data_IF_819843423431
#
_entry.id   IF_819843423431
#
_cell.length_a   1.000
_cell.length_b   1.000
_cell.length_c   1.000
_cell.angle_alpha   90.00
_cell.angle_beta   90.00
_cell.angle_gamma   90.00
#
_symmetry.space_group_name_H-M   'P 1'
#
loop_
_entity.id
_entity.type
_entity.pdbx_description
1 polymer ?
#
# COMPACT_ATOMS: atom_id res chain seq x y z
N UNK A 1 11.72 9.21 -6.70
CA UNK A 1 12.93 9.81 -6.55
C UNK A 1 13.19 9.31 -5.07
N UNK A 2 12.51 9.51 -3.99
CA UNK A 2 13.24 9.05 -2.57
C UNK A 2 13.48 7.51 -2.63
N UNK A 3 11.95 7.28 -2.69
CA UNK A 3 12.34 5.44 -2.44
C UNK A 3 12.67 4.84 -3.77
N UNK A 4 13.07 5.72 -4.97
CA UNK A 4 13.58 4.90 -5.96
C UNK A 4 14.91 5.02 -5.45
N UNK A 5 15.60 6.11 -5.04
CA UNK A 5 16.46 6.43 -4.37
C UNK A 5 17.93 6.26 -3.08
N UNK A 6 16.36 4.94 -2.53
CA UNK A 6 17.19 3.96 -1.57
C UNK A 6 17.11 2.65 -1.89
N UNK A 7 16.96 2.06 -3.28
CA UNK A 7 16.76 0.95 -3.92
C UNK A 7 15.60 0.77 -4.39
N UNK A 8 14.62 0.82 -3.74
CA UNK A 8 12.86 0.56 -4.37
C UNK A 8 13.12 0.80 -5.78
N UNK A 9 12.03 -0.48 -6.40
CA UNK A 9 12.14 -0.74 -7.97
C UNK A 9 10.84 0.44 -7.89
N UNK A 10 11.25 0.74 -9.30
CA UNK A 10 9.91 1.99 -9.58
C UNK A 10 8.43 1.52 -9.70
N UNK A 11 8.19 0.00 -9.98
CA UNK A 11 6.50 -0.41 -9.23
C UNK A 11 6.63 -0.04 -8.15
N UNK A 12 7.26 -0.96 -6.72
CA UNK A 12 6.98 -0.72 -5.51
C UNK A 12 6.88 0.38 -5.07
N UNK A 13 8.06 1.18 -5.38
CA UNK A 13 8.13 2.88 -5.26
C UNK A 13 6.60 3.93 -5.27
N UNK A 14 5.78 3.09 -6.79
CA UNK A 14 4.37 4.01 -7.33
C UNK A 14 3.17 3.21 -6.34
N UNK A 15 3.44 1.74 -5.63
CA UNK A 15 2.34 1.49 -4.92
C UNK A 15 3.07 1.62 -3.56
N UNK A 16 3.73 2.32 -2.94
CA UNK A 16 3.96 3.01 -1.56
C UNK A 16 3.01 3.88 -1.15
N UNK A 17 2.37 3.96 0.32
CA UNK A 17 1.92 4.75 1.19
C UNK A 17 2.62 5.07 1.99
N UNK A 18 2.55 6.43 2.35
CA UNK A 18 3.45 6.77 3.66
C UNK A 18 2.03 7.90 4.65
N UNK A 19 1.99 7.42 5.64
CA UNK A 19 1.32 8.23 6.72
C UNK A 19 1.95 8.98 7.39
N UNK A 20 1.74 10.03 7.69
CA UNK A 20 2.26 11.05 9.20
C UNK A 20 1.46 11.15 10.33
N UNK A 21 1.83 10.40 11.08
CA UNK A 21 1.02 10.89 12.71
C UNK A 21 1.39 12.28 12.97
N UNK A 22 0.88 12.57 13.67
CA UNK A 22 1.00 14.48 14.59
C UNK A 22 0.25 14.16 16.13
N UNK A 23 0.22 15.60 16.50
CA UNK A 23 -0.42 15.94 17.75
C UNK A 23 -1.58 15.50 18.05
N UNK A 24 -2.00 15.39 16.90
CA UNK A 24 -4.09 15.14 16.97
C UNK A 24 -4.61 14.34 16.57
N UNK A 25 -3.21 13.14 16.04
CA UNK A 25 -3.84 11.78 15.37
C UNK A 25 -3.82 10.85 16.92
N UNK A 26 -5.45 10.29 16.87
CA UNK A 26 -5.97 9.93 17.79
C UNK A 26 -5.86 7.70 17.76
N UNK A 27 -5.89 6.86 18.69
CA UNK A 27 -5.66 5.88 18.71
C UNK A 27 -7.43 5.54 18.03
N UNK A 28 -8.01 5.95 17.90
CA UNK A 28 -9.66 6.15 17.37
C UNK A 28 -9.01 6.17 15.29
N UNK A 29 -8.38 7.19 14.80
CA UNK A 29 -7.75 6.91 13.76
C UNK A 29 -6.62 6.13 13.47
N UNK A 30 -6.25 5.47 13.97
CA UNK A 30 -4.98 4.46 13.66
C UNK A 30 -6.31 3.18 13.37
N UNK A 31 -7.24 3.09 14.33
CA UNK A 31 -8.34 1.62 13.96
C UNK A 31 -8.64 1.89 13.33
N UNK A 32 -9.08 3.21 12.46
CA UNK A 32 -9.72 3.30 11.43
C UNK A 32 -9.01 2.92 10.51
N UNK A 33 -7.85 2.97 10.02
CA UNK A 33 -6.94 3.16 9.00
C UNK A 33 -6.31 1.68 8.94
N UNK A 34 -6.70 1.10 10.62
CA UNK A 34 -6.74 -0.58 10.10
C UNK A 34 -7.17 -1.68 9.28
N UNK A 35 -8.62 -1.04 9.78
CA UNK A 35 -9.84 -1.12 9.19
C UNK A 35 -9.82 -1.24 7.65
N UNK A 36 -9.33 0.35 7.21
CA UNK A 36 -10.48 0.65 5.63
C UNK A 36 -9.35 0.25 4.86
N UNK A 37 -7.84 0.22 5.42
CA UNK A 37 -6.99 0.44 4.40
C UNK A 37 -6.52 -1.16 3.56
N UNK A 38 -6.41 -2.23 4.45
CA UNK A 38 -5.95 -3.67 3.73
C UNK A 38 -7.74 -3.92 3.24
N UNK A 39 -9.10 -3.17 3.30
CA UNK A 39 -10.45 -3.67 2.27
C UNK A 39 -10.58 -3.11 1.15
N UNK A 40 -9.56 -1.73 1.19
CA UNK A 40 -9.28 -1.13 0.11
C UNK A 40 -8.40 -1.69 -1.01
N UNK A 41 -7.06 -1.94 -0.38
CA UNK A 41 -6.49 -2.90 -0.87
C UNK A 41 -6.82 -4.20 -1.83
N UNK A 42 -7.53 -4.74 -0.77
CA UNK A 42 -7.77 -6.02 -1.18
C UNK A 42 -9.27 -5.91 -2.65
N UNK A 43 -10.03 -4.50 -2.42
CA UNK A 43 -10.98 -4.45 -3.78
C UNK A 43 -10.08 -3.89 -5.07
N UNK A 44 -8.76 -2.85 -4.84
CA UNK A 44 -7.97 -2.72 -5.98
C UNK A 44 -7.17 -3.92 -6.49
N UNK A 45 -6.53 -4.92 -5.63
CA UNK A 45 -6.21 -6.40 -5.77
C UNK A 45 -7.27 -7.01 -7.13
N UNK A 46 -8.51 -7.48 -6.57
CA UNK A 46 -9.19 -8.10 -7.29
C UNK A 46 -9.55 -7.68 -9.00
N UNK A 47 -9.74 -6.41 -9.01
CA UNK A 47 -9.59 -5.34 -10.06
C UNK A 47 -8.46 -5.19 -11.26
N UNK A 48 -7.52 -5.72 -9.93
CA UNK A 48 -5.85 -5.25 -11.13
C UNK A 48 -5.16 -6.28 -11.93
N UNK A 49 -5.36 -6.23 -13.36
CA UNK A 49 -4.64 -7.25 -14.07
C UNK A 49 -3.72 -7.45 -14.08
N UNK A 50 -2.71 -6.66 -13.62
CA UNK A 50 -1.37 -6.70 -13.30
C UNK A 50 -1.36 -7.85 -12.03
N UNK A 51 -1.91 -7.37 -10.69
CA UNK A 51 -1.82 -8.07 -9.36
C UNK A 51 -2.32 -9.35 -9.81
N UNK A 52 -2.78 -10.31 -10.83
CA UNK A 52 -3.15 -11.54 -11.27
C UNK A 52 -1.59 -12.21 -11.71
N UNK A 53 -0.79 -11.23 -12.58
CA UNK A 53 0.27 -11.86 -13.49
C UNK A 53 1.19 -11.90 -12.33
N UNK A 54 2.01 -11.58 -11.32
CA UNK A 54 2.90 -11.83 -10.06
C UNK A 54 2.14 -13.00 -9.44
N UNK A 55 1.16 -13.17 -8.95
CA UNK A 55 0.60 -13.96 -8.29
C UNK A 55 1.28 -15.82 -9.01
N UNK A 56 0.79 -15.56 -10.05
CA UNK A 56 1.03 -17.15 -10.95
C UNK A 56 2.65 -17.07 -11.33
N UNK A 57 3.35 -15.82 -11.24
CA UNK A 57 4.76 -16.05 -11.81
C UNK A 57 6.27 -16.10 -10.55
N UNK A 58 5.15 -16.98 -9.41
CA UNK A 58 5.93 -17.19 -8.07
C UNK A 58 5.53 -18.97 -8.25
N UNK A 59 5.06 -19.44 -8.75
CA UNK A 59 4.42 -20.73 -8.99
C UNK A 59 5.62 -21.51 -9.50
#
# INVERSE_FOLDING_TARGET
HVLTAIGLAPEEARASLRFSLGRHTTPADIDFALNVVPAAVAQLRELSPTYRKEATAHS
#
